data_IF_527001057666
#
_entry.id   IF_527001057666
#
_cell.length_a   1.000
_cell.length_b   1.000
_cell.length_c   1.000
_cell.angle_alpha   90.00
_cell.angle_beta   90.00
_cell.angle_gamma   90.00
#
_symmetry.space_group_name_H-M   'P 1'
#
loop_
_entity.id
_entity.type
_entity.pdbx_description
1 polymer ?
#
# COMPACT_ATOMS: atom_id res chain seq x y z
N UNK A 1 6.40 19.86 4.36
CA UNK A 1 6.06 18.24 4.52
C UNK A 1 7.15 17.25 4.05
N UNK A 2 6.83 16.37 4.93
CA UNK A 2 7.46 15.16 4.80
C UNK A 2 8.00 14.36 3.40
N UNK A 3 6.94 14.22 2.90
CA UNK A 3 6.94 13.18 1.55
C UNK A 3 7.86 13.93 0.64
N UNK A 4 8.20 14.95 0.79
CA UNK A 4 8.64 16.16 0.09
C UNK A 4 10.63 15.93 0.18
N UNK A 5 10.94 15.72 1.26
CA UNK A 5 11.78 15.61 1.49
C UNK A 5 12.87 15.20 0.45
N UNK A 6 12.89 13.71 0.13
CA UNK A 6 14.09 13.10 -0.23
C UNK A 6 14.12 13.33 -1.62
N UNK A 7 12.72 13.59 -2.66
CA UNK A 7 13.49 14.60 -3.59
C UNK A 7 14.56 15.59 -3.73
N UNK A 8 13.81 16.66 -2.79
CA UNK A 8 14.69 17.64 -2.73
C UNK A 8 15.79 17.76 -2.19
N UNK A 9 16.34 16.45 -1.35
CA UNK A 9 17.68 16.67 -0.95
C UNK A 9 18.71 15.67 -2.07
N UNK A 10 18.12 14.59 -2.66
CA UNK A 10 18.67 14.04 -3.52
C UNK A 10 18.44 14.17 -5.34
N UNK A 11 17.99 15.05 -6.08
CA UNK A 11 17.63 15.68 -6.99
C UNK A 11 18.69 16.95 -7.16
N UNK A 12 19.39 17.52 -5.88
CA UNK A 12 20.47 18.14 -5.84
C UNK A 12 21.85 17.79 -6.34
N UNK A 13 22.01 16.30 -5.48
CA UNK A 13 23.33 15.82 -5.86
C UNK A 13 22.65 15.15 -6.94
N UNK A 14 22.19 14.78 -7.97
CA UNK A 14 22.37 13.87 -9.30
C UNK A 14 23.70 14.21 -9.95
N UNK A 15 24.38 13.47 -10.71
CA UNK A 15 25.29 13.33 -10.84
C UNK A 15 26.73 13.49 -9.80
N UNK A 16 26.67 13.76 -8.88
CA UNK A 16 27.58 13.88 -7.84
C UNK A 16 27.89 12.36 -7.59
N UNK A 17 27.41 11.14 -7.27
CA UNK A 17 27.97 10.46 -6.96
C UNK A 17 28.86 9.46 -7.71
N UNK A 18 29.63 8.58 -7.58
CA UNK A 18 30.25 7.79 -7.56
C UNK A 18 30.00 6.20 -8.49
N UNK A 19 30.11 6.20 -10.15
CA UNK A 19 29.99 5.22 -10.67
C UNK A 19 29.49 4.00 -10.06
N UNK A 20 29.89 3.31 -9.02
CA UNK A 20 30.02 2.35 -8.06
C UNK A 20 29.01 2.64 -7.16
N UNK A 21 28.01 3.76 -6.68
CA UNK A 21 27.37 3.98 -5.84
C UNK A 21 25.64 4.12 -6.16
N UNK A 22 24.74 3.51 -5.93
CA UNK A 22 23.48 3.55 -6.04
C UNK A 22 22.45 4.33 -5.21
N UNK A 23 21.41 4.83 -5.42
CA UNK A 23 20.35 5.36 -4.48
C UNK A 23 19.50 4.59 -4.46
N UNK A 24 19.33 3.64 -2.75
CA UNK A 24 18.31 2.91 -2.53
C UNK A 24 16.69 3.80 -2.29
N UNK A 25 15.73 3.38 -3.01
CA UNK A 25 14.89 4.68 -2.90
C UNK A 25 13.04 3.73 -2.45
N UNK A 26 12.71 3.46 -1.41
CA UNK A 26 11.45 2.97 -0.91
C UNK A 26 10.45 3.03 -1.86
N UNK A 27 9.69 2.09 -2.54
CA UNK A 27 8.35 1.84 -3.36
C UNK A 27 7.55 3.91 -3.45
N UNK A 28 7.15 4.14 -2.15
CA UNK A 28 6.69 5.57 -2.39
C UNK A 28 7.66 6.82 -1.43
N UNK A 29 6.94 8.10 -1.49
CA UNK A 29 7.92 9.36 -0.64
C UNK A 29 7.34 8.89 0.68
N UNK A 30 6.84 8.24 1.59
CA UNK A 30 6.86 7.79 2.84
C UNK A 30 7.60 7.04 3.73
N UNK A 31 6.66 5.84 3.83
CA UNK A 31 7.51 4.75 5.07
C UNK A 31 6.73 3.69 4.78
N UNK A 32 6.36 2.79 3.59
CA UNK A 32 5.96 1.55 3.68
C UNK A 32 4.40 1.14 3.97
N UNK A 33 3.63 2.18 4.23
CA UNK A 33 2.03 2.51 3.87
C UNK A 33 1.55 1.68 3.33
N UNK A 34 0.13 1.23 3.85
CA UNK A 34 -0.61 0.42 2.85
C UNK A 34 -1.19 1.01 1.57
N UNK A 35 -0.94 2.06 0.83
CA UNK A 35 -1.39 2.55 -0.34
C UNK A 35 -0.15 3.85 -0.25
N UNK A 36 1.12 3.99 -1.01
CA UNK A 36 1.46 5.43 -1.66
C UNK A 36 1.38 5.29 -2.81
N UNK A 37 1.18 6.90 -3.59
CA UNK A 37 2.05 6.70 -4.81
C UNK A 37 3.48 6.16 -4.84
N UNK A 38 3.74 6.00 -6.17
CA UNK A 38 4.75 6.20 -6.39
C UNK A 38 6.15 6.83 -5.67
N UNK A 39 7.61 6.87 -5.36
CA UNK A 39 8.44 7.87 -5.15
C UNK A 39 8.75 8.60 -6.00
N UNK A 40 8.92 10.16 -6.33
CA UNK A 40 8.76 10.87 -7.28
C UNK A 40 10.58 10.32 -7.89
N UNK A 41 11.52 10.08 -6.69
CA UNK A 41 12.76 10.26 -7.56
C UNK A 41 12.71 9.20 -9.11
N UNK A 42 11.81 8.18 -9.01
CA UNK A 42 12.18 7.64 -9.90
C UNK A 42 11.78 8.13 -11.35
N UNK A 43 13.04 8.11 -11.92
CA UNK A 43 13.15 9.36 -13.37
C UNK A 43 13.69 10.10 -12.89
N UNK A 44 13.51 11.29 -11.87
CA UNK A 44 14.02 12.57 -11.59
C UNK A 44 15.27 12.42 -11.66
N UNK A 45 16.01 11.45 -10.77
CA UNK A 45 17.68 11.34 -11.35
C UNK A 45 18.05 10.46 -12.32
N UNK A 46 18.84 11.45 -13.19
CA UNK A 46 19.34 11.14 -14.27
C UNK A 46 20.66 10.11 -14.81
N UNK A 47 21.14 10.57 -13.42
CA UNK A 47 22.90 10.52 -13.71
C UNK A 47 23.30 9.96 -12.92
N UNK A 48 22.32 9.15 -11.75
CA UNK A 48 22.58 8.47 -10.36
C UNK A 48 22.33 7.14 -10.38
N UNK A 49 22.40 6.33 -10.46
CA UNK A 49 22.01 4.65 -10.61
C UNK A 49 21.15 4.78 -9.22
N UNK A 50 19.98 3.82 -9.08
CA UNK A 50 18.84 3.53 -8.61
C UNK A 50 18.42 2.67 -8.68
N UNK A 51 18.11 1.99 -7.38
CA UNK A 51 17.64 0.91 -6.85
C UNK A 51 16.21 1.07 -5.96
N UNK A 52 15.20 0.12 -6.28
CA UNK A 52 14.12 0.04 -5.65
C UNK A 52 14.25 -0.89 -3.91
N UNK A 53 13.57 -0.25 -3.17
CA UNK A 53 13.48 -0.43 -1.92
C UNK A 53 11.85 -1.00 -1.72
N UNK A 54 11.07 -1.94 -1.60
CA UNK A 54 10.33 -2.83 -1.29
C UNK A 54 10.15 -3.70 0.44
N UNK A 55 8.85 -4.10 0.76
CA UNK A 55 8.87 -4.11 2.30
C UNK A 55 8.15 -5.65 1.80
N UNK A 56 8.44 -6.72 2.40
CA UNK A 56 7.70 -7.98 2.05
C UNK A 56 7.53 -8.08 3.55
N UNK A 57 8.19 -7.80 4.95
CA UNK A 57 7.71 -7.60 5.90
C UNK A 57 6.56 -6.89 6.08
N UNK A 58 5.70 -7.50 7.16
CA UNK A 58 4.16 -6.40 7.07
C UNK A 58 4.21 -5.67 8.20
N UNK A 59 5.57 -5.01 8.12
CA UNK A 59 5.46 -3.76 9.63
C UNK A 59 3.71 -2.70 9.45
N UNK A 60 3.42 -2.32 8.66
CA UNK A 60 2.11 -1.64 8.54
C UNK A 60 0.99 -2.24 7.55
N UNK A 61 1.09 -3.93 7.43
CA UNK A 61 0.39 -4.30 6.88
C UNK A 61 0.11 -5.73 7.72
N UNK A 62 -0.26 -5.28 8.84
CA UNK A 62 -0.68 -6.20 9.86
C UNK A 62 0.12 -7.87 10.27
N UNK A 63 1.17 -7.27 10.37
CA UNK A 63 2.28 -7.95 10.27
C UNK A 63 2.54 -9.46 10.24
N UNK A 64 2.39 -10.60 10.88
CA UNK A 64 2.75 -12.27 10.92
C UNK A 64 0.76 -12.77 11.47
N UNK A 65 0.13 -11.35 10.84
CA UNK A 65 -1.38 -12.12 11.82
C UNK A 65 -2.00 -11.28 10.69
N UNK A 66 -2.04 -10.85 9.52
CA UNK A 66 -3.02 -10.71 8.49
C UNK A 66 -2.42 -11.33 6.98
N UNK A 67 -3.44 -12.29 6.37
CA UNK A 67 -3.09 -12.11 5.09
C UNK A 67 -3.31 -10.99 3.68
N UNK A 68 -1.98 -10.47 3.39
CA UNK A 68 -2.08 -9.66 2.20
C UNK A 68 -0.83 -10.17 1.78
N UNK A 69 -1.22 -10.07 0.69
CA UNK A 69 -0.41 -10.80 -0.90
C UNK A 69 0.11 -9.71 -1.54
N UNK A 70 1.40 -9.15 -1.12
CA UNK A 70 1.90 -7.51 -1.53
C UNK A 70 2.22 -8.01 -3.38
N UNK A 71 2.08 -8.90 -3.66
CA UNK A 71 2.44 -8.80 -5.48
C UNK A 71 1.68 -8.07 -6.55
N UNK A 72 0.13 -7.54 -6.07
CA UNK A 72 -0.43 -6.62 -6.44
C UNK A 72 -0.41 -5.20 -6.26
N UNK A 73 0.10 -4.88 -4.95
CA UNK A 73 1.09 -3.83 -4.43
C UNK A 73 1.91 -3.34 -5.53
N UNK A 74 3.40 -4.12 -5.78
CA UNK A 74 4.29 -4.18 -6.52
C UNK A 74 4.27 -4.14 -7.78
N UNK A 75 3.31 -4.76 -8.59
CA UNK A 75 2.92 -4.69 -10.11
C UNK A 75 2.60 -3.34 -10.24
N UNK A 76 1.48 -2.86 -9.14
CA UNK A 76 1.12 -1.37 -9.05
C UNK A 76 1.91 -0.16 -8.87
N UNK A 77 3.19 -0.52 -8.30
CA UNK A 77 4.32 0.85 -8.44
C UNK A 77 5.13 0.42 -9.33
N UNK A 78 5.46 -1.12 -9.86
CA UNK A 78 6.57 -1.07 -10.99
C UNK A 78 5.70 -0.98 -12.10
N UNK A 79 4.64 -0.56 -12.37
CA UNK A 79 3.87 -0.32 -13.25
C UNK A 79 3.06 1.16 -13.81
N UNK A 80 3.92 1.73 -12.56
CA UNK A 80 3.46 3.49 -12.80
C UNK A 80 4.20 3.71 -14.12
N UNK A 81 3.87 4.63 -14.42
CA UNK A 81 4.35 5.44 -15.51
C UNK A 81 5.07 6.77 -14.78
N UNK A 82 6.06 6.98 -15.05
CA UNK A 82 6.60 7.71 -14.73
C UNK A 82 6.33 9.46 -15.34
N UNK A 83 6.69 9.04 -17.04
CA UNK A 83 6.50 10.11 -17.56
C UNK A 83 7.74 10.86 -17.82
N UNK A 84 9.28 10.34 -17.15
CA UNK A 84 10.07 11.47 -17.13
C UNK A 84 10.72 11.06 -18.50
N UNK A 85 10.38 10.56 -19.44
CA UNK A 85 10.45 10.46 -20.93
C UNK A 85 9.80 10.29 -21.71
N UNK A 86 8.16 11.25 -21.08
CA UNK A 86 7.04 10.83 -21.82
C UNK A 86 6.50 9.41 -21.36
N UNK A 87 5.04 9.40 -22.59
CA UNK A 87 4.52 7.71 -21.90
C UNK A 87 5.00 6.98 -22.08
N UNK A 88 4.95 5.82 -20.99
CA UNK A 88 5.41 4.61 -21.23
C UNK A 88 7.03 4.51 -20.35
N UNK A 89 6.93 5.54 -19.66
CA UNK A 89 8.54 5.63 -18.77
C UNK A 89 8.34 4.97 -17.38
N UNK A 90 7.79 3.77 -17.19
CA UNK A 90 7.04 3.06 -15.68
C UNK A 90 8.65 2.44 -14.79
N UNK A 91 8.07 2.77 -13.84
CA UNK A 91 9.71 2.58 -12.46
C UNK A 91 10.07 1.48 -12.86
N UNK A 92 9.29 0.20 -13.35
CA UNK A 92 10.16 -0.81 -14.05
C UNK A 92 11.24 -0.93 -15.12
N UNK A 93 10.94 0.08 -16.42
CA UNK A 93 11.91 0.53 -17.03
C UNK A 93 13.00 1.45 -16.56
N UNK A 94 12.69 2.77 -15.81
CA UNK A 94 14.07 3.28 -14.63
C UNK A 94 13.82 2.01 -14.12
N UNK A 95 13.62 1.20 -13.43
CA UNK A 95 14.65 0.28 -12.23
C UNK A 95 15.65 -0.72 -13.37
N UNK A 96 15.47 -0.77 -14.55
CA UNK A 96 16.02 -1.75 -15.58
C UNK A 96 16.94 -0.69 -16.43
N UNK A 97 17.22 0.68 -16.06
CA UNK A 97 18.45 1.43 -16.57
C UNK A 97 17.53 1.59 -18.43
N UNK A 98 16.35 1.78 -19.06
CA UNK A 98 15.97 1.58 -20.01
C UNK A 98 15.20 3.04 -20.21
N UNK A 99 15.01 3.73 -19.36
CA UNK A 99 14.45 5.63 -19.07
C UNK A 99 15.90 6.28 -19.23
N UNK A 100 16.87 5.50 -18.24
CA UNK A 100 17.96 6.62 -17.94
C UNK A 100 19.12 5.45 -18.11
N UNK A 101 20.60 5.57 -18.73
CA UNK A 101 21.39 4.71 -18.22
C UNK A 101 21.89 4.54 -17.24
N UNK A 102 21.83 3.51 -16.55
CA UNK A 102 22.36 2.91 -14.84
C UNK A 102 23.64 2.29 -14.63
N UNK A 103 24.77 2.64 -14.00
CA UNK A 103 25.52 1.23 -14.19
C UNK A 103 25.14 0.08 -13.02
N UNK A 104 24.77 -0.01 -12.25
CA UNK A 104 24.03 -0.37 -11.33
C UNK A 104 22.27 -0.01 -11.13
N UNK A 105 21.72 -1.65 -11.43
CA UNK A 105 20.33 -1.59 -11.26
C UNK A 105 19.84 -2.44 -10.39
N UNK A 106 18.93 -2.52 -9.37
CA UNK A 106 18.52 -3.52 -8.68
C UNK A 106 17.33 -3.43 -7.93
N UNK A 107 16.68 -4.37 -6.78
CA UNK A 107 15.94 -3.96 -6.00
C UNK A 107 15.79 -4.78 -4.89
N UNK A 108 16.19 -4.24 -3.51
CA UNK A 108 16.44 -4.87 -2.65
C UNK A 108 14.46 -5.12 -1.58
N UNK A 109 14.87 -5.80 -0.93
CA UNK A 109 13.43 -6.41 -0.15
C UNK A 109 13.61 -6.69 1.41
N UNK A 110 13.17 -6.07 2.13
CA UNK A 110 13.20 -6.06 3.26
C UNK A 110 12.44 -7.68 4.02
N UNK A 111 12.67 -8.32 4.02
CA UNK A 111 12.03 -9.86 4.33
C UNK A 111 11.83 -9.85 5.68
N UNK A 112 12.78 -9.87 6.64
CA UNK A 112 12.76 -10.18 8.24
C UNK A 112 12.63 -11.26 8.44
N UNK A 113 13.00 -12.82 8.24
CA UNK A 113 12.66 -13.86 8.55
C UNK A 113 13.04 -14.09 9.88
N UNK A 114 12.55 -15.03 9.97
CA UNK A 114 13.17 -15.00 12.19
C UNK A 114 13.43 -16.68 12.11
N UNK A 115 13.11 -17.10 13.06
CA UNK A 115 13.56 -18.82 13.72
C UNK A 115 12.14 -19.62 13.75
N UNK A 116 10.57 -19.25 13.67
CA UNK A 116 9.92 -19.64 13.27
C UNK A 116 9.78 -20.65 12.14
N UNK A 117 9.14 -22.08 12.14
CA UNK A 117 9.12 -23.47 11.53
C UNK A 117 9.11 -22.96 9.62
N UNK A 118 8.20 -21.99 10.03
CA UNK A 118 7.22 -21.30 8.40
C UNK A 118 8.25 -20.16 8.36
N UNK A 119 9.88 -19.59 8.34
CA UNK A 119 10.52 -18.30 8.71
C UNK A 119 9.83 -17.32 8.56
N UNK A 120 8.32 -16.82 8.32
CA UNK A 120 7.60 -15.79 8.00
C UNK A 120 6.86 -15.35 8.77
N UNK A 121 6.25 -17.00 9.76
CA UNK A 121 5.31 -16.64 10.89
C UNK A 121 3.75 -16.38 10.44
N UNK A 122 3.57 -15.89 9.35
CA UNK A 122 2.49 -16.30 8.68
C UNK A 122 2.66 -17.05 7.34
N UNK A 123 1.61 -18.47 6.69
CA UNK A 123 2.14 -19.06 5.48
C UNK A 123 2.27 -18.35 4.19
N UNK A 124 1.16 -17.40 3.83
CA UNK A 124 1.20 -16.61 3.17
C UNK A 124 2.13 -15.07 2.83
N UNK A 125 2.74 -14.98 4.24
CA UNK A 125 3.97 -13.62 3.80
C UNK A 125 5.05 -14.76 2.71
N UNK A 126 5.18 -16.27 3.05
CA UNK A 126 5.83 -16.82 2.00
C UNK A 126 5.91 -16.58 0.68
N UNK A 127 4.63 -16.49 0.10
CA UNK A 127 4.31 -15.65 -1.19
C UNK A 127 4.59 -14.24 -1.25
N UNK A 128 5.11 -13.39 -0.39
CA UNK A 128 6.11 -11.89 -0.54
C UNK A 128 7.28 -12.01 -0.65
N UNK A 129 7.66 -13.22 -0.14
CA UNK A 129 8.96 -13.17 -0.25
C UNK A 129 9.43 -13.99 -1.57
N UNK A 130 8.75 -15.22 -1.52
CA UNK A 130 8.34 -15.71 -3.36
C UNK A 130 8.45 -14.32 -4.76
N UNK A 131 7.47 -13.42 -4.36
CA UNK A 131 7.12 -12.90 -5.35
C UNK A 131 7.97 -11.30 -5.24
N UNK A 132 9.18 -11.19 -3.85
CA UNK A 132 10.02 -10.17 -4.13
C UNK A 132 11.14 -11.13 -5.53
N UNK A 133 11.52 -12.28 -5.36
CA UNK A 133 12.04 -12.99 -6.00
C UNK A 133 12.05 -12.81 -7.62
N UNK A 134 10.80 -13.30 -7.70
CA UNK A 134 9.68 -13.30 -8.89
C UNK A 134 10.22 -11.89 -9.96
N UNK A 135 9.69 -10.79 -9.25
CA UNK A 135 9.74 -9.17 -9.91
C UNK A 135 11.13 -8.70 -10.25
N UNK A 136 12.10 -9.43 -8.50
CA UNK A 136 13.46 -8.67 -9.58
C UNK A 136 14.23 -9.49 -10.31
N UNK A 137 13.90 -10.73 -10.96
CA UNK A 137 14.39 -11.09 -12.08
C UNK A 137 13.75 -10.43 -13.05
N UNK A 138 12.11 -10.90 -13.36
CA UNK A 138 11.23 -9.92 -14.17
C UNK A 138 10.39 -9.14 -13.27
N UNK A 139 10.35 -7.74 -13.46
CA UNK A 139 9.36 -6.56 -12.96
C UNK A 139 8.57 -6.52 -13.72
N UNK A 140 8.17 -6.96 -15.18
CA UNK A 140 6.47 -7.41 -15.68
C UNK A 140 5.71 -8.49 -15.72
N UNK A 141 6.33 -9.26 -15.22
CA UNK A 141 5.62 -10.69 -14.51
C UNK A 141 4.22 -9.86 -13.58
N UNK A 142 3.01 -10.71 -14.17
CA UNK A 142 1.75 -10.28 -13.15
C UNK A 142 1.46 -10.94 -11.74
N UNK A 143 0.89 -10.32 -10.65
CA UNK A 143 0.54 -10.68 -9.78
C UNK A 143 0.19 -12.11 -9.53
N UNK A 144 -0.51 -11.88 -10.20
CA UNK A 144 -1.43 -13.50 -10.31
C UNK A 144 -0.96 -14.29 -11.06
N UNK A 145 -0.27 -14.05 -12.26
CA UNK A 145 0.86 -15.63 -12.44
C UNK A 145 1.85 -15.81 -11.41
N UNK A 146 2.72 -15.11 -10.43
CA UNK A 146 3.67 -15.23 -9.51
C UNK A 146 2.72 -15.87 -7.99
N UNK A 147 1.21 -15.69 -7.47
CA UNK A 147 0.13 -16.40 -6.57
C UNK A 147 0.44 -17.80 -7.28
N UNK A 148 -0.28 -17.86 -8.61
CA UNK A 148 -0.53 -19.29 -9.47
C UNK A 148 0.43 -20.03 -9.04
N UNK A 149 1.64 -19.90 -9.41
CA UNK A 149 2.99 -20.46 -9.36
C UNK A 149 3.56 -21.01 -7.73
N UNK A 150 3.37 -19.33 -7.02
CA UNK A 150 3.41 -19.97 -5.27
C UNK A 150 2.41 -21.42 -4.77
N UNK A 151 1.21 -20.83 -5.44
CA UNK A 151 0.37 -21.70 -4.54
C UNK A 151 0.62 -23.06 -5.05
N UNK A 152 0.63 -23.73 -6.40
CA UNK A 152 1.18 -24.80 -7.01
C UNK A 152 2.12 -25.02 -6.16
N UNK A 153 3.30 -24.52 -5.80
CA UNK A 153 4.39 -25.22 -5.36
C UNK A 153 4.21 -25.72 -3.99
N UNK A 154 3.31 -24.21 -2.98
CA UNK A 154 2.84 -24.27 -1.56
C UNK A 154 2.04 -25.47 -1.00
N UNK A 155 0.92 -25.25 -1.56
CA UNK A 155 0.02 -26.38 -1.43
C UNK A 155 -0.96 -27.49 -2.47
N UNK A 156 -0.87 -27.29 -3.44
CA UNK A 156 -2.05 -28.38 -4.31
C UNK A 156 -2.08 -27.69 -5.66
N UNK A 157 -1.55 -28.33 -6.52
CA UNK A 157 -2.20 -28.70 -7.47
C UNK A 157 -3.71 -28.73 -8.59
N UNK A 158 -4.31 -29.17 -6.96
CA UNK A 158 -6.14 -29.52 -7.38
C UNK A 158 -6.80 -27.47 -8.48
N UNK A 159 -6.89 -27.40 -9.74
CA UNK A 159 -7.40 -26.69 -10.06
C UNK A 159 -8.49 -25.39 -9.01
N UNK A 160 -9.28 -26.45 -8.73
CA UNK A 160 -10.54 -25.75 -8.20
C UNK A 160 -9.83 -24.99 -6.72
N UNK A 161 -8.84 -25.61 -5.94
CA UNK A 161 -8.61 -24.96 -4.85
C UNK A 161 -6.86 -23.72 -4.95
N UNK A 162 -6.63 -24.06 -6.03
CA UNK A 162 -5.52 -23.05 -6.66
C UNK A 162 -6.00 -21.75 -7.00
N UNK A 163 -7.36 -22.21 -7.34
CA UNK A 163 -8.44 -21.06 -7.81
C UNK A 163 -8.68 -19.86 -6.95
N UNK A 164 -9.41 -20.53 -5.66
CA UNK A 164 -9.80 -20.35 -4.75
C UNK A 164 -8.47 -19.43 -3.89
N UNK A 165 -7.23 -20.31 -3.59
CA UNK A 165 -6.47 -19.23 -2.92
C UNK A 165 -5.57 -18.29 -3.43
N UNK A 166 -5.81 -18.41 -5.28
CA UNK A 166 -4.96 -17.15 -5.86
C UNK A 166 -6.22 -16.16 -5.79
N UNK A 167 -7.61 -16.17 -5.61
CA UNK A 167 -8.26 -15.29 -5.37
C UNK A 167 -8.42 -14.28 -3.99
N UNK A 168 -8.18 -15.62 -3.20
CA UNK A 168 -8.18 -14.82 -1.60
C UNK A 168 -6.68 -13.86 -1.88
N UNK A 169 -5.60 -14.44 -2.26
CA UNK A 169 -3.84 -13.56 -2.40
C UNK A 169 -4.76 -12.59 -3.27
N UNK A 170 -5.07 -12.76 -4.33
CA UNK A 170 -5.23 -11.47 -5.25
C UNK A 170 -6.15 -9.81 -4.75
N UNK A 171 -6.98 -10.05 -3.43
CA UNK A 171 -8.17 -9.76 -3.27
C UNK A 171 -7.59 -9.12 -1.64
N UNK A 172 -6.78 -9.53 -1.08
CA UNK A 172 -5.86 -9.50 0.41
C UNK A 172 -5.55 -7.93 0.47
N UNK A 173 -4.68 -7.81 -0.76
CA UNK A 173 -4.00 -6.09 -0.38
C UNK A 173 -5.08 -5.02 -0.47
N UNK A 174 -5.75 -5.22 -1.27
CA UNK A 174 -7.22 -3.71 -1.48
C UNK A 174 -8.36 -3.91 -0.02
N UNK A 175 -8.45 -5.35 0.29
CA UNK A 175 -8.66 -5.65 1.41
C UNK A 175 -8.88 -4.78 2.90
N UNK A 176 -7.37 -5.53 2.59
CA UNK A 176 -6.31 -4.61 3.88
C UNK A 176 -6.18 -3.26 3.98
N UNK A 177 -6.05 -2.40 2.68
CA UNK A 177 -6.06 -0.74 2.10
C UNK A 177 -8.21 -0.43 3.19
N UNK A 178 -8.90 -0.99 2.23
CA UNK A 178 -10.21 -1.12 2.78
C UNK A 178 -10.17 -0.71 3.79
N UNK A 179 -10.14 -2.00 4.79
CA UNK A 179 -10.19 -1.37 6.71
C UNK A 179 -9.36 -0.88 6.98
N UNK A 180 -8.11 -0.42 6.70
CA UNK A 180 -7.15 0.50 7.31
C UNK A 180 -7.34 2.08 6.94
N UNK A 181 -6.69 2.22 5.56
CA UNK A 181 -6.14 3.17 5.45
C UNK A 181 -6.91 4.23 3.40
N UNK A 182 -8.08 3.77 2.99
CA UNK A 182 -8.29 3.98 2.14
C UNK A 182 -8.22 5.42 1.70
N UNK A 183 -8.67 5.56 0.35
CA UNK A 183 -9.13 6.21 0.01
C UNK A 183 -7.70 7.81 -0.10
N UNK A 184 -6.22 7.78 0.36
CA UNK A 184 -5.04 7.94 0.44
C UNK A 184 -4.74 8.33 1.89
N UNK A 185 -5.89 8.25 2.44
CA UNK A 185 -5.79 7.89 3.77
C UNK A 185 -4.15 7.47 4.42
N UNK A 186 -3.47 7.50 5.12
CA UNK A 186 -1.77 7.32 5.45
C UNK A 186 -1.70 7.87 6.90
N UNK A 187 -0.98 6.56 7.81
CA UNK A 187 -0.44 7.06 8.81
C UNK A 187 -1.26 7.07 9.99
N UNK A 188 -2.44 6.58 9.74
CA UNK A 188 -3.11 6.11 10.87
C UNK A 188 -3.14 4.79 12.10
N UNK A 189 -1.58 4.46 11.85
CA UNK A 189 -1.47 3.51 12.90
C UNK A 189 -0.56 3.92 14.00
N UNK A 190 -1.07 3.09 15.03
CA UNK A 190 -0.04 2.94 16.62
C UNK A 190 1.61 3.01 16.35
N UNK A 191 2.46 3.46 17.18
CA UNK A 191 3.78 3.18 17.38
C UNK A 191 4.03 1.62 17.41
N UNK A 192 3.33 0.76 17.87
CA UNK A 192 3.53 -0.62 17.52
C UNK A 192 3.37 -0.77 16.07
N UNK A 193 2.74 0.00 14.97
CA UNK A 193 2.96 -0.38 13.94
C UNK A 193 1.46 -1.59 13.73
N UNK A 194 0.60 -1.60 14.34
CA UNK A 194 -0.19 -2.60 14.72
C UNK A 194 -1.61 -1.70 14.24
N UNK A 195 -1.79 -1.35 15.79
CA UNK A 195 -3.21 -1.03 15.78
C UNK A 195 -3.71 0.19 15.29
N UNK A 196 -4.64 0.72 15.34
CA UNK A 196 -5.28 1.81 14.60
C UNK A 196 -4.92 3.17 15.71
N UNK A 197 -4.61 4.24 15.29
CA UNK A 197 -3.95 5.62 16.52
C UNK A 197 -4.39 6.87 15.66
N UNK A 198 -5.52 6.92 14.76
CA UNK A 198 -5.42 8.26 13.92
C UNK A 198 -5.94 9.17 14.97
N UNK A 199 -6.26 9.06 16.38
CA UNK A 199 -5.94 10.52 16.85
C UNK A 199 -4.13 10.62 17.61
N UNK A 200 -3.40 10.06 17.36
CA UNK A 200 -1.94 10.49 17.77
C UNK A 200 -1.53 12.18 16.91
N UNK A 201 -1.14 12.69 18.01
CA UNK A 201 -1.13 13.67 17.74
C UNK A 201 0.22 14.41 18.62
N UNK A 202 0.98 13.26 19.06
CA UNK A 202 2.63 13.68 19.82
C UNK A 202 3.49 12.50 19.77
N UNK A 203 4.64 12.61 19.41
CA UNK A 203 5.32 12.40 18.89
C UNK A 203 6.75 13.18 19.02
N UNK A 204 8.46 12.71 19.01
CA UNK A 204 9.00 13.91 19.04
C UNK A 204 9.32 14.90 17.46
N UNK A 205 8.75 14.52 16.99
CA UNK A 205 8.46 15.19 15.57
C UNK A 205 7.42 15.12 15.35
N UNK A 206 6.62 15.88 14.65
CA UNK A 206 4.85 16.40 14.15
C UNK A 206 5.10 15.27 12.83
N UNK A 207 5.51 14.87 12.12
CA UNK A 207 5.70 14.31 11.26
C UNK A 207 5.79 12.65 10.99
N UNK A 208 5.78 12.46 12.78
CA UNK A 208 5.53 11.12 13.49
C UNK A 208 4.48 10.82 13.88
N UNK A 209 3.30 12.22 13.54
CA UNK A 209 1.83 11.67 13.94
C UNK A 209 0.77 11.69 13.32
N UNK A 210 -0.16 11.03 13.41
CA UNK A 210 -1.07 10.73 12.55
C UNK A 210 -2.02 11.92 12.50
N UNK A 211 -2.34 12.89 13.37
CA UNK A 211 -2.77 14.18 12.84
C UNK A 211 -2.02 14.88 11.70
N UNK A 212 -1.22 15.06 11.53
CA UNK A 212 -0.07 15.51 10.59
C UNK A 212 -0.45 15.31 9.03
N UNK A 213 -0.65 14.08 8.79
CA UNK A 213 -1.57 13.75 7.62
C UNK A 213 -2.73 13.60 7.41
N UNK A 214 -3.28 13.12 7.93
CA UNK A 214 -4.89 13.48 7.67
C UNK A 214 -5.70 14.68 7.93
N UNK A 215 -5.02 15.57 9.15
CA UNK A 215 -5.53 16.76 9.02
C UNK A 215 -6.67 17.13 9.43
N UNK A 216 -7.56 16.04 10.31
CA UNK A 216 -9.20 16.02 10.11
C UNK A 216 -9.78 17.36 11.02
N UNK A 217 -11.15 18.18 10.56
CA UNK A 217 -11.71 19.08 11.28
C UNK A 217 -12.76 18.90 11.02
N UNK A 218 -13.45 20.04 11.21
CA UNK A 218 -15.36 20.30 10.84
C UNK A 218 -15.70 20.50 9.46
N UNK A 219 -14.68 21.11 8.37
CA UNK A 219 -14.65 21.54 7.56
C UNK A 219 -14.07 20.50 6.43
N UNK A 220 -13.58 19.40 6.60
CA UNK A 220 -12.48 18.24 6.20
C UNK A 220 -11.73 17.62 6.60
N UNK A 221 -10.89 16.75 5.54
CA UNK A 221 -10.27 15.76 5.93
C UNK A 221 -8.90 15.79 4.95
N UNK A 222 -7.13 15.37 4.57
CA UNK A 222 -6.71 15.16 3.77
C UNK A 222 -5.67 16.24 4.16
N UNK A 223 -4.55 15.92 2.86
CA UNK A 223 -3.64 17.00 3.00
C UNK A 223 -3.41 18.03 2.11
N UNK A 224 -3.56 19.01 1.35
CA UNK A 224 -3.09 19.53 0.26
C UNK A 224 -1.65 19.42 -0.05
N UNK A 225 -1.58 18.67 -0.97
CA UNK A 225 -0.29 18.57 -1.68
C UNK A 225 -0.27 19.30 -3.25
N UNK A 226 -1.44 20.00 -3.67
CA UNK A 226 -1.24 19.95 -4.67
C UNK A 226 -0.76 21.78 -5.12
N UNK A 227 -0.32 22.66 -5.89
CA UNK A 227 0.41 23.76 -6.49
C UNK A 227 -0.41 24.91 -5.21
N UNK A 228 -1.37 24.63 -4.56
CA UNK A 228 -2.12 25.44 -3.63
C UNK A 228 -2.10 25.47 -2.10
N UNK A 229 -1.09 24.07 -2.31
CA UNK A 229 -0.63 23.55 -0.73
C UNK A 229 0.74 23.53 -0.59
N UNK A 230 1.49 22.32 -0.37
CA UNK A 230 2.44 22.15 -0.45
C UNK A 230 3.59 21.82 -1.52
N UNK A 231 2.92 21.96 -2.47
CA UNK A 231 3.52 21.57 -3.99
C UNK A 231 4.01 20.46 -4.38
N UNK A 232 3.78 19.14 -3.50
CA UNK A 232 4.71 17.77 -3.41
C UNK A 232 3.93 17.51 -5.04
N UNK A 233 2.75 17.86 -5.59
CA UNK A 233 2.33 17.30 -6.89
C UNK A 233 3.39 17.22 -7.95
N UNK A 234 3.91 18.71 -7.54
CA UNK A 234 5.02 19.64 -8.92
C UNK A 234 6.82 18.59 -8.90
N UNK A 235 6.68 17.42 -8.08
CA UNK A 235 8.00 16.16 -8.31
C UNK A 235 7.56 15.23 -9.05
N UNK A 236 6.16 15.25 -9.54
CA UNK A 236 5.99 14.51 -10.73
C UNK A 236 6.28 14.86 -12.01
N UNK A 237 6.66 14.39 -13.16
CA UNK A 237 6.47 14.51 -14.52
C UNK A 237 4.72 15.07 -14.86
N UNK A 238 4.66 16.02 -15.74
CA UNK A 238 3.93 15.80 -16.37
C UNK A 238 3.53 14.49 -17.63
N UNK A 239 2.18 13.92 -17.37
CA UNK A 239 0.50 14.54 -17.20
C UNK A 239 0.67 14.17 -15.67
N UNK A 240 1.29 13.33 -15.02
CA UNK A 240 0.71 12.81 -13.38
C UNK A 240 0.34 14.58 -12.70
N UNK A 241 1.94 15.55 -12.62
CA UNK A 241 1.40 16.76 -11.47
C UNK A 241 0.42 17.16 -12.12
N UNK A 242 -0.36 17.38 -13.25
CA UNK A 242 -1.63 17.73 -13.52
C UNK A 242 -3.02 17.25 -13.03
N UNK A 243 -2.19 15.78 -13.41
CA UNK A 243 -3.98 14.58 -13.23
C UNK A 243 -3.80 14.42 -11.44
N UNK A 244 -2.79 14.76 -10.75
CA UNK A 244 -2.72 14.62 -9.28
C UNK A 244 -3.15 16.05 -8.73
N UNK A 245 -2.55 17.17 -9.42
CA UNK A 245 -3.07 18.18 -8.61
C UNK A 245 -4.71 18.68 -8.93
N UNK A 246 -5.38 18.01 -9.83
CA UNK A 246 -7.07 17.98 -10.39
C UNK A 246 -7.53 17.40 -9.38
N UNK A 247 -8.06 17.92 -8.61
CA UNK A 247 -9.47 16.91 -7.91
C UNK A 247 -10.45 15.82 -8.87
N UNK A 248 -10.48 16.45 -10.10
CA UNK A 248 -11.40 15.91 -10.76
C UNK A 248 -10.84 14.90 -11.23
N UNK A 249 -9.53 14.99 -11.84
CA UNK A 249 -8.88 13.75 -12.29
C UNK A 249 -8.25 13.08 -11.19
N UNK A 250 -7.56 13.54 -9.75
CA UNK A 250 -7.15 12.48 -9.11
C UNK A 250 -7.81 11.03 -8.65
N UNK A 251 -6.89 10.47 -9.16
CA UNK A 251 -7.57 9.05 -8.74
C UNK A 251 -7.87 9.08 -6.97
N UNK A 252 -9.11 8.38 -7.36
CA UNK A 252 -9.79 8.08 -5.40
C UNK A 252 -8.79 7.64 -4.49
N UNK A 253 -7.82 6.88 -4.86
CA UNK A 253 -7.14 5.87 -3.80
C UNK A 253 -5.86 6.44 -3.59
N UNK A 254 -6.05 7.51 -4.24
CA UNK A 254 -4.92 8.77 -3.73
C UNK A 254 -5.53 10.22 -3.43
N UNK A 255 -6.80 10.83 -3.43
CA UNK A 255 -7.33 11.66 -2.98
C UNK A 255 -7.06 12.53 -2.13
N UNK A 256 -7.00 11.85 -0.82
CA UNK A 256 -6.87 12.04 0.42
C UNK A 256 -4.98 12.25 0.34
N UNK A 257 -4.11 11.77 -0.25
CA UNK A 257 -2.68 12.07 -0.29
C UNK A 257 -2.39 13.26 -0.72
N UNK A 258 -3.33 14.09 -1.95
CA UNK A 258 -3.25 15.22 -2.95
C UNK A 258 -3.85 16.26 -2.63
N UNK A 259 -5.08 16.22 -1.78
CA UNK A 259 -6.12 16.78 -1.78
C UNK A 259 -6.47 17.16 -0.07
N UNK A 260 -6.99 17.93 -0.02
CA UNK A 260 -8.00 18.54 1.01
C UNK A 260 -9.02 18.51 0.77
N UNK A 261 -10.19 17.61 1.56
CA UNK A 261 -11.66 17.72 1.16
C UNK A 261 -12.30 17.84 2.10
N UNK A 262 -13.45 18.19 1.75
CA UNK A 262 -14.63 19.05 2.51
C UNK A 262 -15.24 17.04 2.56
N UNK A 263 -16.12 17.58 4.17
CA UNK A 263 -17.08 15.80 4.07
C UNK A 263 -18.19 16.14 2.93
N UNK A 264 -18.43 16.58 2.22
CA UNK A 264 -19.85 16.66 1.63
C UNK A 264 -19.28 16.50 0.17
N UNK A 265 -17.86 16.55 -0.04
CA UNK A 265 -17.54 16.87 -1.06
C UNK A 265 -18.05 14.95 -2.18
N UNK A 266 -18.35 15.00 -3.60
CA UNK A 266 -19.25 13.98 -3.98
C UNK A 266 -17.57 13.19 -4.97
N UNK A 267 -17.83 11.98 -4.12
CA UNK A 267 -17.24 10.56 -4.78
C UNK A 267 -17.42 10.14 -6.34
N UNK A 268 -16.97 9.39 -6.84
CA UNK A 268 -17.35 8.70 -8.03
C UNK A 268 -18.47 8.13 -8.50
N UNK A 269 -18.44 7.52 -6.78
CA UNK A 269 -19.92 6.59 -6.75
C UNK A 269 -21.05 7.93 -6.62
N UNK A 270 -20.93 9.01 -6.35
CA UNK A 270 -22.23 9.83 -6.07
C UNK A 270 -22.41 9.59 -4.60
N UNK A 271 -21.61 9.01 -3.78
CA UNK A 271 -21.77 9.40 -1.93
C UNK A 271 -21.08 10.55 -1.66
N UNK A 272 -21.32 11.20 -0.75
CA UNK A 272 -20.49 12.05 0.00
C UNK A 272 -18.72 11.12 0.32
N UNK A 273 -17.37 12.28 0.45
CA UNK A 273 -16.48 11.59 1.31
C UNK A 273 -16.87 10.73 1.89
N UNK A 274 -17.74 11.59 3.48
CA UNK A 274 -17.83 10.73 4.76
C UNK A 274 -18.82 9.20 4.13
N UNK A 275 -19.65 9.07 3.33
CA UNK A 275 -20.49 8.13 3.17
C UNK A 275 -19.74 7.29 2.40
N UNK A 276 -18.61 7.92 1.56
CA UNK A 276 -17.70 6.70 0.97
C UNK A 276 -16.20 5.94 1.89
N UNK A 277 -16.03 7.21 3.04
CA UNK A 277 -15.26 6.52 3.73
C UNK A 277 -16.13 5.36 4.38
N UNK A 278 -17.01 5.50 5.23
CA UNK A 278 -18.16 4.64 5.78
C UNK A 278 -17.96 2.99 4.88
N UNK A 279 -18.30 3.32 3.59
CA UNK A 279 -18.76 2.45 2.68
C UNK A 279 -17.41 1.43 2.54
N UNK A 280 -16.28 1.89 2.68
CA UNK A 280 -14.73 1.13 2.59
C UNK A 280 -14.36 0.72 3.24
N UNK A 281 -14.75 1.24 4.47
CA UNK A 281 -14.34 0.32 5.91
C UNK A 281 -15.19 -0.82 6.22
N UNK A 282 -16.26 -0.54 5.78
CA UNK A 282 -17.44 -1.35 5.57
C UNK A 282 -17.37 -2.57 4.78
N UNK A 283 -16.91 -2.43 3.28
CA UNK A 283 -16.12 -3.38 2.71
C UNK A 283 -14.87 -3.77 2.85
N UNK A 284 -13.85 -3.40 3.76
CA UNK A 284 -13.06 -4.01 4.07
C UNK A 284 -13.14 -5.05 5.22
N UNK A 285 -14.13 -5.00 6.27
CA UNK A 285 -14.51 -5.74 6.82
C UNK A 285 -14.93 -6.97 6.10
N UNK A 286 -16.08 -6.95 5.53
CA UNK A 286 -17.16 -7.84 4.51
C UNK A 286 -15.90 -8.59 3.62
N UNK A 287 -14.99 -7.59 2.84
CA UNK A 287 -13.56 -9.03 2.64
C UNK A 287 -12.74 -9.49 3.51
N UNK A 288 -12.33 -9.25 4.40
CA UNK A 288 -11.63 -10.09 5.60
C UNK A 288 -12.94 -11.17 6.07
N UNK A 289 -13.93 -10.85 6.11
CA UNK A 289 -14.79 -12.20 6.09
C UNK A 289 -14.88 -13.15 5.22
N UNK A 290 -14.94 -12.48 4.20
CA UNK A 290 -14.71 -13.24 2.82
C UNK A 290 -13.44 -13.98 2.57
N UNK A 291 -12.82 -13.55 3.07
CA UNK A 291 -10.99 -14.38 2.72
C UNK A 291 -11.12 -15.56 3.98
N UNK A 292 -11.46 -15.20 5.37
CA UNK A 292 -12.09 -16.29 5.77
C UNK A 292 -13.16 -17.50 5.52
N UNK A 293 -13.92 -17.09 5.22
CA UNK A 293 -14.81 -18.12 4.48
C UNK A 293 -14.61 -18.82 3.48
N UNK A 294 -13.76 -18.02 2.76
CA UNK A 294 -12.80 -19.21 1.45
C UNK A 294 -12.02 -19.98 2.19
N UNK A 295 -11.28 -19.75 3.04
CA UNK A 295 -10.05 -20.40 3.52
C UNK A 295 -10.95 -21.71 4.64
N UNK A 296 -12.10 -21.22 5.48
CA UNK A 296 -12.45 -22.53 5.76
C UNK A 296 -13.09 -23.61 4.61
N UNK A 297 -13.91 -23.11 3.28
CA UNK A 297 -14.25 -24.05 2.48
C UNK A 297 -13.08 -25.60 1.92
N UNK A 298 -11.77 -24.56 2.37
CA UNK A 298 -10.77 -25.50 1.70
C UNK A 298 -10.21 -26.80 2.87
N UNK A 299 -11.27 -26.91 3.98
CA UNK A 299 -10.94 -27.88 4.65
C UNK A 299 -10.83 -29.50 4.05
N UNK A 300 -9.97 -29.93 4.38
CA UNK A 300 -9.94 -31.30 4.08
C UNK A 300 -9.12 -31.11 2.47
N UNK A 301 -9.06 -30.29 1.99
CA UNK A 301 -8.02 -29.68 0.91
C UNK A 301 -7.00 -29.60 0.65
N UNK A 302 -6.67 -29.07 2.09
CA UNK A 302 -4.83 -28.42 2.66
C UNK A 302 -4.88 -29.15 3.70
N UNK A 303 -3.48 -29.71 4.11
CA UNK A 303 -3.32 -30.52 5.58
C UNK A 303 -3.44 -29.55 5.95
N UNK A 304 -4.12 -30.46 8.03
CA UNK A 304 -5.12 -29.91 8.63
C UNK A 304 -3.94 -29.09 9.36
N UNK A 305 -2.86 -28.87 9.80
CA UNK A 305 -1.66 -28.23 10.59
C UNK A 305 -1.87 -26.31 9.82
N UNK A 306 -1.59 -26.62 8.14
CA UNK A 306 -1.45 -25.24 7.75
C UNK A 306 -2.72 -25.10 7.53
N UNK A 307 -3.49 -25.50 7.51
CA UNK A 307 -5.10 -24.78 7.00
C UNK A 307 -5.15 -24.42 8.41
N UNK A 308 -5.55 -25.26 9.72
CA UNK A 308 -5.41 -24.75 11.26
C UNK A 308 -4.90 -23.29 11.41
N UNK A 309 -3.61 -23.03 11.12
CA UNK A 309 -2.71 -22.00 11.48
C UNK A 309 -2.97 -20.66 10.71
N UNK A 310 -3.48 -21.06 9.12
CA UNK A 310 -4.06 -20.03 8.42
C UNK A 310 -5.58 -19.12 8.96
N UNK A 311 -6.27 -20.24 9.59
CA UNK A 311 -7.78 -20.06 10.17
C UNK A 311 -7.66 -19.29 10.80
N UNK A 312 -6.87 -19.48 12.42
CA UNK A 312 -6.39 -18.86 13.38
C UNK A 312 -6.14 -17.54 13.01
N UNK A 313 -5.42 -16.66 11.91
CA UNK A 313 -4.48 -15.76 11.79
C UNK A 313 -6.02 -14.71 11.02
N UNK A 314 -6.66 -15.79 10.01
CA UNK A 314 -7.81 -15.02 9.51
C UNK A 314 -8.99 -14.73 10.48
N UNK A 315 -8.84 -15.47 11.44
CA UNK A 315 -9.99 -15.30 12.96
C UNK A 315 -9.50 -13.42 13.36
N UNK A 316 -8.22 -13.39 13.65
CA UNK A 316 -7.62 -12.38 14.24
C UNK A 316 -7.48 -11.00 13.09
N UNK A 317 -7.35 -11.46 11.95
CA UNK A 317 -7.89 -10.21 10.68
C UNK A 317 -9.14 -9.78 11.04
N UNK A 318 -10.53 -11.02 10.81
CA UNK A 318 -11.49 -10.16 11.07
C UNK A 318 -11.71 -9.65 11.80
N UNK A 319 -11.03 -9.90 13.29
CA UNK A 319 -11.45 -9.34 14.66
C UNK A 319 -10.48 -8.38 14.43
N UNK A 320 -9.66 -7.61 14.23
CA UNK A 320 -8.75 -6.91 14.02
C UNK A 320 -9.60 -5.39 12.94
N UNK A 321 -9.90 -5.79 11.89
CA UNK A 321 -10.75 -5.35 10.87
C UNK A 321 -11.84 -4.94 11.07
N UNK A 322 -12.73 -5.06 12.16
CA UNK A 322 -14.36 -4.29 12.79
C UNK A 322 -13.00 -3.43 13.92
N UNK A 323 -11.98 -3.73 14.48
CA UNK A 323 -11.55 -2.90 15.36
C UNK A 323 -11.16 -1.44 14.87
N UNK A 324 -10.54 -1.55 13.45
CA UNK A 324 -9.82 -0.35 12.58
C UNK A 324 -11.20 -0.06 12.46
N UNK A 325 -12.13 -0.60 11.65
CA UNK A 325 -13.31 0.27 11.29
C UNK A 325 -14.11 1.08 12.34
N UNK A 326 -14.65 0.74 13.44
CA UNK A 326 -15.39 1.02 14.17
C UNK A 326 -13.98 2.25 14.93
N UNK A 327 -12.87 1.90 15.34
CA UNK A 327 -12.14 3.36 16.18
C UNK A 327 -11.70 4.34 14.62
N UNK A 328 -11.22 4.27 13.69
CA UNK A 328 -11.32 4.87 12.86
C UNK A 328 -13.05 5.52 12.62
N UNK A 329 -13.83 5.01 12.24
CA UNK A 329 -14.39 6.05 12.03
C UNK A 329 -15.35 6.64 12.92
N UNK A 330 -15.69 5.82 14.35
CA UNK A 330 -16.25 6.82 15.74
C UNK A 330 -15.01 8.09 15.75
N UNK A 331 -13.47 7.86 15.31
CA UNK A 331 -12.36 8.90 15.28
C UNK A 331 -13.41 10.16 14.76
N UNK A 332 -13.00 10.09 13.33
CA UNK A 332 -13.56 10.71 12.34
C UNK A 332 -14.68 11.65 12.44
N UNK A 333 -15.75 10.51 12.64
CA UNK A 333 -17.64 11.18 12.99
C UNK A 333 -17.40 12.12 14.11
N UNK A 334 -16.32 12.09 14.86
CA UNK A 334 -16.27 13.54 15.47
C UNK A 334 -16.11 14.90 15.36
N UNK A 335 -15.55 14.78 13.94
CA UNK A 335 -15.00 16.22 12.99
C UNK A 335 -16.18 16.53 12.01
N UNK A 336 -16.46 15.47 11.69
CA UNK A 336 -17.69 15.15 9.75
C UNK A 336 -19.20 15.85 10.52
N UNK A 337 -18.97 15.58 11.97
CA UNK A 337 -20.84 15.58 12.82
C UNK A 337 -21.73 14.41 11.88
N UNK A 338 -21.56 13.60 11.69
CA UNK A 338 -22.59 12.59 10.86
C UNK A 338 -22.17 11.75 11.56
N UNK A 339 -23.69 10.62 11.66
CA UNK A 339 -23.22 9.10 12.38
C UNK A 339 -22.19 8.19 11.79
N UNK A 340 -22.05 7.09 12.08
CA UNK A 340 -21.83 6.29 11.90
C UNK A 340 -22.55 5.39 11.48
N UNK A 341 -22.68 4.53 10.13
CA UNK A 341 -23.52 3.60 10.13
C UNK A 341 -23.62 2.34 10.39
N UNK A 342 -24.27 1.68 11.44
CA UNK A 342 -24.09 0.11 11.54
C UNK A 342 -23.51 -0.83 10.60
N UNK A 343 -22.86 -1.97 11.00
CA UNK A 343 -22.33 -2.53 10.10
C UNK A 343 -23.96 -3.37 10.14
N UNK A 344 -24.18 -4.28 8.56
CA UNK A 344 -24.62 -4.72 8.50
C UNK A 344 -23.97 -6.51 7.84
N UNK A 345 -24.00 -7.57 8.97
CA UNK A 345 -23.06 -8.47 8.85
C UNK A 345 -23.95 -9.71 8.14
#
# INVERSE_FOLDING_TARGET
DRVKRAYIEFTRLDGQFRPNVAVQIKNGPLDFQPREPFHPLFGALKLTSVMAEIQPTQEYLGQAKHLVYLGPMWEEFLQSDTYAKGPRSTVAKVLMGKVHPYNITGMAGVVNPGTDINWCGHHFSQANWFALGRLAWNPELSAAQIAEEWVRMTFTNDPGTVSTICRMMMTSYETFVSYTMPLGLHHLIGGDHYAPMPWNDRAPRLDWTATYYHRASEDGIGFDRTRNGSGAVDQYFSPLSDIFNDIKQCPEKYLLWFHRCSWGHKMKSGRTLWEELCAKYDEGVRGAIQLQNAWASLAGKIDGRRHSEVADRLAIQVSDARKWRDQILQYFSQFSKRPVPKLDL
#
